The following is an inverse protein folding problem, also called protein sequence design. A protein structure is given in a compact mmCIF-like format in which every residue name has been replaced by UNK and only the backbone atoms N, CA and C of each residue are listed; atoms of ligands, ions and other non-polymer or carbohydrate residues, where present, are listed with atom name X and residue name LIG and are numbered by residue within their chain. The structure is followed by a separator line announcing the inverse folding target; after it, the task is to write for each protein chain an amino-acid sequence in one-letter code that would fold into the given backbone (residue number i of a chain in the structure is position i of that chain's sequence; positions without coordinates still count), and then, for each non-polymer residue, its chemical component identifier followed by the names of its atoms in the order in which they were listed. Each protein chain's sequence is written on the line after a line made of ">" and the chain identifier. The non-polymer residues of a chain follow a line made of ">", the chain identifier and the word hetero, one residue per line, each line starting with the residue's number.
data_IF_014156862159
#
_entry.id   IF_014156862159
#
_cell.length_a   1.000
_cell.length_b   1.000
_cell.length_c   1.000
_cell.angle_alpha   90.00
_cell.angle_beta   90.00
_cell.angle_gamma   90.00
#
_symmetry.space_group_name_H-M   'P 1'
#
loop_
_entity.id
_entity.type
_entity.pdbx_description
1 polymer ?
#
# COMPACT_ATOMS: atom_id res chain seq x y z
N UNK A 1 5.36 41.64 9.00
CA UNK A 1 4.51 40.63 8.53
C UNK A 1 5.46 39.18 8.21
N UNK A 2 5.37 38.57 8.86
CA UNK A 2 6.46 37.12 8.57
C UNK A 2 5.78 36.42 7.43
N UNK A 3 6.83 36.49 6.53
CA UNK A 3 5.98 35.20 5.59
C UNK A 3 5.84 33.94 5.96
N UNK A 4 4.97 33.68 6.52
CA UNK A 4 4.58 32.24 6.43
C UNK A 4 4.80 31.41 5.47
N UNK A 5 5.81 31.51 4.75
CA UNK A 5 6.44 30.01 3.91
C UNK A 5 6.16 28.95 4.72
N UNK A 6 5.00 28.20 3.86
CA UNK A 6 3.93 26.85 4.89
C UNK A 6 5.65 26.07 4.63
N UNK A 7 6.23 25.69 5.70
CA UNK A 7 7.61 24.38 5.19
C UNK A 7 6.71 23.24 4.98
N UNK A 8 7.14 22.86 4.43
CA UNK A 8 6.94 21.38 3.11
C UNK A 8 7.04 20.34 4.54
N UNK A 9 6.12 19.54 4.73
CA UNK A 9 6.22 18.47 5.97
C UNK A 9 7.34 17.28 5.33
N UNK A 10 7.72 16.90 6.49
CA UNK A 10 8.87 16.44 6.11
C UNK A 10 10.28 16.41 6.18
N UNK A 11 10.54 17.73 5.46
CA UNK A 11 11.81 18.30 5.25
C UNK A 11 12.82 18.44 6.49
N UNK A 12 13.93 18.67 5.76
CA UNK A 12 14.77 19.00 7.03
C UNK A 12 14.34 20.25 7.94
N UNK A 13 14.11 21.39 6.91
CA UNK A 13 13.71 22.79 7.23
C UNK A 13 12.46 22.72 8.15
N UNK A 14 11.24 21.85 8.02
CA UNK A 14 10.38 21.84 8.78
C UNK A 14 10.49 21.11 10.18
N UNK A 15 11.06 19.83 10.24
CA UNK A 15 11.80 19.21 11.12
C UNK A 15 12.91 20.08 12.03
N UNK A 16 13.70 20.96 11.51
CA UNK A 16 14.32 21.94 12.59
C UNK A 16 13.37 22.50 13.38
N UNK A 17 12.27 23.20 13.06
CA UNK A 17 11.86 24.11 12.87
C UNK A 17 10.37 23.47 14.03
N UNK A 18 10.06 22.46 14.46
CA UNK A 18 9.58 21.47 14.99
C UNK A 18 10.43 20.84 16.14
N UNK A 19 11.16 20.65 15.94
CA UNK A 19 12.46 20.09 17.31
C UNK A 19 12.35 21.47 18.15
N UNK A 20 12.53 22.70 17.55
CA UNK A 20 12.79 23.90 18.16
C UNK A 20 11.73 24.16 19.08
N UNK A 21 10.34 24.09 18.50
CA UNK A 21 9.10 23.96 19.30
C UNK A 21 8.77 23.19 19.95
N UNK A 22 8.71 21.75 19.92
CA UNK A 22 8.48 20.56 20.89
C UNK A 22 9.53 20.15 21.34
N UNK A 23 10.70 20.08 21.02
CA UNK A 23 11.79 18.89 21.42
C UNK A 23 11.90 18.21 20.70
N UNK A 24 12.84 17.25 20.86
CA UNK A 24 13.34 16.25 19.88
C UNK A 24 12.32 14.78 20.34
N UNK A 25 11.99 14.76 22.17
CA UNK A 25 11.56 14.26 23.00
C UNK A 25 10.21 14.00 22.37
N UNK A 26 9.87 15.13 21.90
CA UNK A 26 8.05 15.31 21.92
C UNK A 26 8.32 14.88 19.93
N UNK A 27 8.74 15.32 19.03
CA UNK A 27 8.87 14.92 17.93
C UNK A 27 8.72 12.98 17.77
N UNK A 28 9.80 12.92 18.41
CA UNK A 28 10.11 11.15 18.42
C UNK A 28 8.23 10.52 18.68
N UNK A 29 8.21 11.02 19.80
CA UNK A 29 6.76 10.63 20.76
C UNK A 29 5.66 10.50 19.32
N UNK A 30 5.76 11.51 18.56
CA UNK A 30 4.41 11.77 17.76
C UNK A 30 5.27 11.67 16.77
N UNK A 31 5.77 10.58 16.28
CA UNK A 31 6.65 9.88 15.04
C UNK A 31 6.85 11.38 13.48
N UNK A 32 7.27 12.64 14.01
CA UNK A 32 7.74 13.09 13.28
C UNK A 32 9.36 12.97 12.83
N UNK A 33 9.26 13.00 11.71
CA UNK A 33 10.67 12.92 10.39
C UNK A 33 10.74 13.36 9.60
N UNK A 34 12.20 13.74 9.43
CA UNK A 34 12.45 13.64 7.91
C UNK A 34 12.71 12.60 6.72
N UNK A 35 11.58 12.56 5.72
CA UNK A 35 11.85 11.92 4.65
C UNK A 35 13.39 12.45 4.01
N UNK A 36 13.79 11.72 3.47
CA UNK A 36 15.24 12.39 2.58
C UNK A 36 14.62 12.68 0.68
N UNK A 37 15.55 13.75 1.27
CA UNK A 37 14.55 15.06 0.17
C UNK A 37 14.19 14.34 -1.38
N UNK A 38 14.92 12.58 -1.85
CA UNK A 38 15.44 12.58 -2.96
C UNK A 38 14.58 11.10 -2.93
N UNK A 39 13.96 10.48 -1.95
CA UNK A 39 13.40 9.30 -1.99
C UNK A 39 11.91 9.65 -2.68
N UNK A 40 11.66 8.88 -3.53
CA UNK A 40 10.41 8.76 -4.27
C UNK A 40 9.60 7.27 -3.57
N UNK A 41 8.45 7.29 -3.69
CA UNK A 41 7.43 6.15 -2.94
C UNK A 41 6.90 6.02 -4.24
N UNK A 42 6.51 4.42 -4.52
CA UNK A 42 5.95 4.13 -5.78
C UNK A 42 4.93 3.59 -5.18
N UNK A 43 3.92 3.71 -5.85
CA UNK A 43 2.08 3.96 -4.99
C UNK A 43 1.56 3.37 -6.38
N UNK A 44 1.64 2.24 -5.93
CA UNK A 44 0.96 0.49 -7.19
C UNK A 44 -0.48 0.29 -6.62
N UNK A 45 -1.31 0.90 -7.69
CA UNK A 45 -2.96 1.20 -7.69
C UNK A 45 -3.28 0.04 -8.54
N UNK A 46 -3.76 -1.40 -8.23
CA UNK A 46 -4.50 -1.85 -9.15
C UNK A 46 -6.17 -1.39 -9.26
N UNK A 47 -6.79 -1.22 -10.06
CA UNK A 47 -7.83 -0.72 -10.27
C UNK A 47 -8.42 -1.53 -11.24
N UNK A 48 -9.78 -2.06 -10.88
CA UNK A 48 -11.09 -2.79 -11.82
C UNK A 48 -12.15 -2.37 -11.66
N UNK A 49 -13.23 -1.81 -12.09
CA UNK A 49 -14.42 -1.26 -11.74
C UNK A 49 -14.76 -0.51 -10.74
N UNK A 50 -14.17 0.48 -10.66
CA UNK A 50 -13.82 1.56 -9.43
C UNK A 50 -14.35 3.31 -10.02
N UNK A 51 -15.28 3.33 -10.95
CA UNK A 51 -15.41 4.51 -11.77
C UNK A 51 -16.05 5.41 -10.91
N UNK A 52 -16.48 4.96 -8.83
CA UNK A 52 -16.87 6.17 -8.71
C UNK A 52 -15.74 6.46 -7.15
N UNK A 53 -15.00 5.57 -7.51
CA UNK A 53 -14.11 6.27 -5.99
C UNK A 53 -12.07 6.43 -6.68
N UNK A 54 -11.95 6.17 -7.83
CA UNK A 54 -10.59 5.88 -8.03
C UNK A 54 -10.34 7.64 -8.27
N UNK A 55 -10.86 8.67 -8.35
CA UNK A 55 -10.66 10.12 -8.51
C UNK A 55 -10.50 10.49 -7.08
N UNK A 56 -11.51 9.87 -6.20
CA UNK A 56 -11.29 10.65 -4.89
C UNK A 56 -9.82 9.99 -4.10
N UNK A 57 -9.68 8.45 -4.49
CA UNK A 57 -8.47 8.19 -4.04
C UNK A 57 -7.29 8.89 -4.45
N UNK A 58 -7.03 8.79 -5.66
CA UNK A 58 -6.02 10.10 -6.31
C UNK A 58 -6.09 11.24 -5.69
N UNK A 59 -6.79 12.02 -5.62
CA UNK A 59 -7.10 13.55 -4.47
C UNK A 59 -6.26 12.94 -3.62
N UNK A 60 -6.47 11.95 -2.42
CA UNK A 60 -5.54 11.65 -1.26
C UNK A 60 -4.44 10.96 -1.44
N UNK A 61 -4.66 10.08 -2.55
CA UNK A 61 -2.80 10.24 -2.54
C UNK A 61 -2.27 11.49 -3.30
N UNK A 62 -2.32 12.02 -3.87
CA UNK A 62 -1.48 13.43 -4.13
C UNK A 62 -1.71 14.16 -3.23
N UNK A 63 -2.28 14.37 -2.24
CA UNK A 63 -2.30 15.50 -0.69
C UNK A 63 -1.28 14.96 -0.13
N UNK A 64 -0.56 13.92 0.12
CA UNK A 64 0.20 13.50 0.63
C UNK A 64 1.55 14.15 0.71
N UNK A 65 2.14 14.68 0.99
CA UNK A 65 3.33 15.80 0.93
C UNK A 65 4.63 14.42 0.66
N UNK A 66 4.69 13.89 -0.26
CA UNK A 66 5.91 13.13 -0.67
C UNK A 66 5.76 13.31 -1.99
N UNK A 67 7.36 13.04 -2.49
CA UNK A 67 7.52 12.64 -3.98
C UNK A 67 7.02 11.46 -4.03
N UNK A 68 6.42 11.31 -5.13
CA UNK A 68 5.51 9.84 -5.38
C UNK A 68 5.47 10.01 -6.94
N UNK A 69 6.17 8.14 -6.89
CA UNK A 69 5.82 7.65 -8.28
C UNK A 69 4.48 7.10 -8.12
N UNK A 70 3.07 7.53 -9.17
CA UNK A 70 2.08 7.08 -8.97
C UNK A 70 1.64 5.99 -10.21
N UNK A 71 1.64 4.72 -9.42
CA UNK A 71 1.23 3.57 -10.84
C UNK A 71 0.35 2.93 -11.02
N UNK A 72 -0.69 3.58 -11.91
CA UNK A 72 -1.92 3.14 -12.26
C UNK A 72 -2.33 1.91 -12.84
N UNK A 73 -2.52 0.27 -12.65
CA UNK A 73 -2.87 -0.56 -13.81
C UNK A 73 -4.33 -0.81 -13.45
N UNK A 74 -4.88 -0.40 -14.46
CA UNK A 74 -6.14 -1.45 -15.22
C UNK A 74 -6.28 -2.41 -15.48
N UNK A 75 -6.71 -3.20 -14.46
CA UNK A 75 -7.15 -4.34 -15.14
C UNK A 75 -8.67 -5.19 -15.54
N UNK A 76 -8.48 -4.01 -16.96
CA UNK A 76 -9.67 -4.51 -17.94
C UNK A 76 -10.99 -3.73 -17.22
N UNK A 77 -11.14 -3.05 -16.95
CA UNK A 77 -12.29 -2.41 -16.43
C UNK A 77 -13.43 -2.39 -17.61
N UNK A 78 -14.92 -2.19 -16.90
CA UNK A 78 -15.48 -2.48 -18.20
C UNK A 78 -17.00 -1.58 -18.18
N UNK A 79 -16.57 -0.89 -16.39
CA UNK A 79 -17.90 0.00 -16.06
C UNK A 79 -17.75 1.23 -16.48
N UNK A 80 -16.64 1.87 -17.09
CA UNK A 80 -15.98 3.37 -17.77
C UNK A 80 -15.00 3.87 -17.04
N UNK A 81 -14.40 2.98 -15.95
CA UNK A 81 -13.44 3.25 -15.05
C UNK A 81 -11.84 3.63 -16.24
N UNK A 82 -11.58 2.78 -17.09
CA UNK A 82 -10.77 3.01 -17.84
C UNK A 82 -11.16 4.08 -19.16
N UNK A 83 -12.06 4.39 -19.55
CA UNK A 83 -12.36 5.76 -20.64
C UNK A 83 -11.82 7.11 -19.54
N UNK A 84 -12.07 7.06 -18.29
CA UNK A 84 -12.06 8.32 -17.61
C UNK A 84 -10.05 8.04 -17.06
N UNK A 85 -9.86 7.46 -16.91
CA UNK A 85 -8.33 7.32 -16.70
C UNK A 85 -7.43 7.21 -18.04
N UNK A 86 -8.44 6.95 -19.05
CA UNK A 86 -7.42 7.37 -20.40
C UNK A 86 -7.51 9.06 -20.87
N UNK A 87 -8.64 9.93 -20.10
CA UNK A 87 -8.97 10.99 -20.42
C UNK A 87 -8.32 11.62 -19.11
N UNK A 88 -7.67 11.41 -18.33
CA UNK A 88 -7.24 12.10 -17.62
C UNK A 88 -5.78 11.83 -17.52
N UNK A 89 -5.31 10.54 -17.99
CA UNK A 89 -3.81 10.41 -18.95
C UNK A 89 -3.67 11.40 -19.95
N UNK A 90 -4.50 11.67 -21.09
CA UNK A 90 -4.70 12.52 -21.98
C UNK A 90 -4.40 14.32 -21.06
N UNK A 91 -5.13 14.42 -20.08
CA UNK A 91 -5.16 15.57 -19.45
C UNK A 91 -3.71 16.01 -19.05
N UNK A 92 -3.05 15.02 -18.62
CA UNK A 92 -1.67 15.30 -17.46
C UNK A 92 -0.59 15.86 -18.48
N UNK A 93 -0.76 15.31 -20.10
CA UNK A 93 0.13 15.33 -20.88
C UNK A 93 -0.12 16.86 -21.45
N UNK A 94 -0.97 17.79 -21.19
CA UNK A 94 -1.03 19.17 -21.81
C UNK A 94 -0.77 19.80 -19.97
N UNK A 95 -1.08 19.30 -19.07
CA UNK A 95 -0.98 19.93 -17.75
C UNK A 95 0.81 20.67 -17.34
N UNK A 96 0.85 21.26 -16.37
CA UNK A 96 2.23 21.36 -16.00
C UNK A 96 2.96 20.34 -15.52
N UNK A 97 3.82 20.07 -15.30
CA UNK A 97 4.68 19.14 -14.65
C UNK A 97 4.30 18.97 -13.06
N UNK A 98 3.70 18.01 -12.72
CA UNK A 98 3.66 18.37 -11.02
C UNK A 98 4.99 17.64 -10.48
N UNK A 99 5.55 18.45 -9.58
CA UNK A 99 6.68 18.50 -9.47
C UNK A 99 6.71 17.25 -8.27
N UNK A 100 5.71 16.81 -7.44
CA UNK A 100 5.51 16.03 -6.36
C UNK A 100 4.85 14.39 -7.14
N UNK A 101 4.44 14.25 -7.94
CA UNK A 101 3.62 13.31 -8.60
C UNK A 101 3.82 13.04 -10.02
N UNK A 102 4.64 11.77 -10.31
CA UNK A 102 4.72 11.32 -11.38
C UNK A 102 3.55 10.37 -11.63
N UNK A 103 3.34 10.34 -12.97
CA UNK A 103 2.37 9.31 -13.24
C UNK A 103 2.67 8.11 -14.22
N UNK A 104 2.58 6.73 -14.23
CA UNK A 104 2.25 5.76 -15.17
C UNK A 104 1.40 5.35 -14.87
N UNK A 105 0.62 5.16 -16.34
CA UNK A 105 -0.60 4.11 -16.84
C UNK A 105 0.07 2.87 -17.09
N UNK A 106 -0.63 1.58 -16.69
CA UNK A 106 -1.06 0.59 -17.75
C UNK A 106 -1.67 0.03 -17.97
N UNK A 107 -2.27 -0.57 -19.13
CA UNK A 107 -3.76 -1.13 -19.06
C UNK A 107 -4.23 -2.83 -19.43
N UNK A 108 -4.66 -3.70 -18.62
CA UNK A 108 -4.15 -5.10 -19.28
C UNK A 108 -5.44 -4.97 -19.98
N UNK A 109 -4.95 -6.11 -21.42
CA UNK A 109 -5.85 -6.53 -22.33
C UNK A 109 -6.72 -7.46 -21.65
N UNK A 110 -7.13 -8.14 -21.03
CA UNK A 110 -7.98 -8.56 -20.12
C UNK A 110 -8.09 -9.04 -18.61
N UNK A 111 -8.95 -9.17 -18.13
CA UNK A 111 -8.88 -8.98 -17.04
C UNK A 111 -7.78 -10.45 -16.13
N UNK A 112 -6.81 -10.12 -15.28
CA UNK A 112 -5.84 -10.67 -14.69
C UNK A 112 -6.12 -10.92 -13.21
N UNK A 113 -6.71 -10.26 -12.50
CA UNK A 113 -6.73 -10.14 -11.12
C UNK A 113 -5.92 -8.83 -10.53
N UNK A 114 -6.59 -9.00 -9.17
CA UNK A 114 -5.79 -7.93 -8.68
C UNK A 114 -3.93 -8.29 -8.23
N UNK A 115 -3.57 -9.24 -7.95
CA UNK A 115 -2.26 -9.97 -8.29
C UNK A 115 -1.58 -9.92 -9.66
N UNK A 116 -2.12 -9.93 -10.53
CA UNK A 116 -1.77 -9.37 -11.65
C UNK A 116 -1.29 -8.10 -11.63
N UNK A 117 -2.27 -7.54 -11.62
CA UNK A 117 -2.36 -6.09 -11.75
C UNK A 117 -0.79 -5.16 -10.78
N UNK A 118 -0.87 -5.96 -9.51
CA UNK A 118 -0.08 -5.65 -8.42
C UNK A 118 1.30 -5.86 -8.98
N UNK A 119 1.56 -7.00 -9.63
CA UNK A 119 2.72 -7.15 -10.21
C UNK A 119 3.37 -6.71 -11.54
N UNK A 120 2.46 -6.59 -12.24
CA UNK A 120 2.60 -5.39 -13.41
C UNK A 120 2.95 -3.99 -12.63
N UNK A 121 2.57 -3.55 -11.72
CA UNK A 121 2.97 -2.06 -10.86
C UNK A 121 4.45 -2.30 -10.32
N UNK A 122 4.11 -3.37 -10.18
CA UNK A 122 5.90 -3.89 -9.41
C UNK A 122 6.82 -3.92 -10.43
N UNK A 123 6.46 -4.33 -11.13
CA UNK A 123 7.45 -4.36 -12.76
C UNK A 123 7.88 -2.87 -13.51
N UNK A 124 6.96 -1.90 -12.79
CA UNK A 124 6.50 -0.57 -13.67
C UNK A 124 7.13 0.25 -13.00
N UNK A 125 7.15 0.12 -11.08
CA UNK A 125 7.61 0.99 -10.00
C UNK A 125 9.12 1.34 -9.93
N UNK A 126 9.58 2.30 -10.18
CA UNK A 126 11.30 2.53 -9.99
C UNK A 126 11.50 3.60 -8.87
N UNK A 127 10.66 3.93 -7.66
CA UNK A 127 10.71 4.59 -6.40
C UNK A 127 11.88 3.57 -5.64
N UNK A 128 12.55 4.41 -4.50
CA UNK A 128 13.02 3.97 -3.51
C UNK A 128 11.98 3.23 -2.71
N UNK A 129 11.07 3.04 -2.26
CA UNK A 129 9.70 1.97 -1.39
C UNK A 129 8.73 2.23 -2.57
N UNK A 130 8.16 1.05 -2.40
CA UNK A 130 6.62 0.46 -3.05
C UNK A 130 5.82 0.23 -1.72
N UNK A 131 4.14 1.00 -1.99
CA UNK A 131 3.43 0.67 -1.37
C UNK A 131 1.82 0.07 -2.12
N UNK A 132 1.35 -0.98 -1.68
CA UNK A 132 0.32 -0.81 -2.51
C UNK A 132 -0.88 -0.64 -1.93
N UNK A 133 -1.97 0.42 -3.10
CA UNK A 133 -2.82 1.14 -2.15
C UNK A 133 -3.88 0.08 -3.16
N UNK A 134 -5.37 -0.30 -2.36
CA UNK A 134 -6.41 -0.63 -3.36
C UNK A 134 -7.13 0.95 -3.32
N UNK A 135 -7.59 0.57 -4.82
CA UNK A 135 -8.51 1.88 -5.08
C UNK A 135 -10.04 2.20 -4.86
N UNK A 136 -10.36 1.50 -3.45
CA UNK A 136 -11.74 1.27 -2.87
C UNK A 136 -12.01 2.12 -2.06
N UNK A 137 -11.22 3.06 -2.01
CA UNK A 137 -11.09 4.25 -0.35
C UNK A 137 -11.30 3.22 1.05
N UNK A 138 -11.06 1.78 1.78
CA UNK A 138 -11.02 1.50 2.63
C UNK A 138 -9.70 2.01 3.12
N UNK A 139 -8.79 2.16 2.70
CA UNK A 139 -7.42 3.07 3.41
C UNK A 139 -7.28 4.05 3.02
N UNK A 140 -6.49 4.48 4.37
CA UNK A 140 -6.18 6.12 4.35
C UNK A 140 -5.11 6.49 3.74
N UNK A 141 -4.50 7.35 2.49
CA UNK A 141 -2.83 7.48 2.02
C UNK A 141 -2.44 8.21 3.08
N UNK A 142 -3.14 8.82 3.67
CA UNK A 142 -2.22 10.02 5.26
C UNK A 142 -1.18 9.25 6.34
N UNK A 143 -1.53 7.81 5.81
CA UNK A 143 -0.65 6.81 6.94
C UNK A 143 -0.01 6.62 6.50
N UNK A 144 0.70 6.95 4.65
CA UNK A 144 2.11 6.98 4.34
C UNK A 144 3.30 7.17 5.01
N UNK A 145 3.71 8.27 5.72
CA UNK A 145 4.63 9.02 6.15
C UNK A 145 4.66 7.94 7.19
N UNK A 146 3.51 7.47 8.47
CA UNK A 146 3.95 6.66 9.51
C UNK A 146 4.63 5.18 9.29
N UNK A 147 4.12 4.85 7.98
CA UNK A 147 4.15 3.52 7.77
C UNK A 147 5.86 3.17 7.14
N UNK A 148 6.20 4.33 6.57
CA UNK A 148 7.55 4.60 5.95
C UNK A 148 8.69 5.13 7.13
N UNK A 149 8.02 5.59 8.42
CA UNK A 149 9.21 5.72 9.52
C UNK A 149 10.11 4.40 9.73
N UNK A 150 9.85 3.37 10.16
CA UNK A 150 10.29 2.03 10.01
C UNK A 150 11.17 1.50 8.93
N UNK A 151 11.16 2.41 8.29
CA UNK A 151 12.07 1.78 6.97
C UNK A 151 13.49 3.22 7.19
N UNK A 152 12.61 4.34 6.88
CA UNK A 152 13.40 5.64 7.45
C UNK A 152 14.75 5.55 8.34
N UNK A 153 13.86 4.91 9.48
CA UNK A 153 14.95 4.59 10.66
C UNK A 153 16.25 3.56 10.23
N UNK A 154 16.52 2.83 9.37
CA UNK A 154 16.52 1.37 8.66
C UNK A 154 16.38 0.23 9.88
N UNK A 155 15.09 0.11 10.13
CA UNK A 155 14.82 -0.76 11.24
C UNK A 155 14.12 -1.86 10.57
N UNK A 156 13.43 -1.60 9.60
CA UNK A 156 13.12 -2.49 8.62
C UNK A 156 12.84 -2.54 7.15
N UNK A 157 13.01 -3.37 6.64
CA UNK A 157 12.82 -3.67 5.04
C UNK A 157 11.36 -3.77 4.36
N UNK A 158 10.48 -4.44 5.66
CA UNK A 158 9.22 -4.48 5.00
C UNK A 158 8.49 -3.77 6.42
N UNK A 159 7.17 -3.23 5.77
CA UNK A 159 6.29 -2.56 7.15
C UNK A 159 4.34 -3.11 6.43
N UNK A 160 4.30 -4.14 7.25
CA UNK A 160 2.76 -4.66 7.16
C UNK A 160 1.76 -3.09 7.86
N UNK A 161 1.11 -2.92 6.80
CA UNK A 161 -0.41 -2.16 7.63
C UNK A 161 -1.29 -2.98 8.46
N UNK A 162 -1.43 -3.01 9.90
CA UNK A 162 -2.56 -3.99 10.40
C UNK A 162 -3.89 -3.23 10.66
N UNK A 163 -4.97 -3.65 10.36
CA UNK A 163 -6.53 -3.29 10.78
C UNK A 163 -6.81 -3.74 12.01
N UNK A 164 -6.09 -4.66 12.71
CA UNK A 164 -6.26 -5.61 13.54
C UNK A 164 -5.31 -4.92 15.04
N UNK A 165 -4.12 -4.46 15.13
CA UNK A 165 -3.67 -3.57 15.88
C UNK A 165 -4.33 -2.19 16.62
N UNK A 166 -4.42 -2.29 17.40
CA UNK A 166 -5.08 -1.64 18.06
C UNK A 166 -5.13 0.23 18.39
N UNK A 167 -4.37 1.03 17.87
CA UNK A 167 -4.83 2.16 17.58
C UNK A 167 -4.97 3.29 17.17
N UNK A 168 -5.43 3.08 16.00
CA UNK A 168 -5.97 3.82 14.82
C UNK A 168 -7.55 3.41 14.99
N UNK A 169 -8.83 3.79 14.58
CA UNK A 169 -9.97 4.44 14.24
C UNK A 169 -9.87 3.18 12.94
N UNK A 170 -10.52 1.86 13.18
CA UNK A 170 -11.70 1.26 12.18
C UNK A 170 -12.59 0.53 12.36
N UNK A 171 -13.34 0.54 11.46
CA UNK A 171 -14.74 0.35 11.34
C UNK A 171 -15.10 -1.15 11.69
N UNK A 172 -15.88 -1.33 12.64
CA UNK A 172 -16.30 -3.08 13.13
C UNK A 172 -16.19 -4.25 12.40
N UNK A 173 -15.70 -4.77 12.20
CA UNK A 173 -15.44 -6.37 11.12
C UNK A 173 -16.84 -6.88 11.49
N UNK A 174 -17.44 -7.53 10.23
CA UNK A 174 -18.29 -8.64 10.78
C UNK A 174 -17.53 -9.88 11.07
N UNK A 175 -17.95 -10.43 12.44
CA UNK A 175 -17.07 -11.32 13.30
C UNK A 175 -16.77 -12.25 12.54
N UNK A 176 -17.76 -13.11 11.53
CA UNK A 176 -16.79 -14.20 10.40
C UNK A 176 -16.11 -13.86 9.72
N UNK A 177 -15.85 -12.84 9.12
CA UNK A 177 -14.78 -12.02 8.33
C UNK A 177 -13.39 -11.89 8.93
N UNK A 178 -13.74 -11.63 10.70
CA UNK A 178 -12.23 -11.42 11.61
C UNK A 178 -11.97 -12.96 11.68
N UNK A 179 -12.85 -13.19 12.34
CA UNK A 179 -12.21 -15.17 12.83
C UNK A 179 -11.72 -15.50 11.23
N UNK A 180 -12.17 -15.79 9.97
CA UNK A 180 -11.82 -16.01 8.69
C UNK A 180 -10.36 -15.68 8.45
N UNK A 181 -10.16 -13.86 8.55
CA UNK A 181 -8.55 -13.69 8.86
C UNK A 181 -7.90 -13.77 9.72
N UNK A 182 -8.43 -13.78 10.78
CA UNK A 182 -7.30 -14.56 12.14
C UNK A 182 -7.02 -15.98 11.52
N UNK A 183 -7.79 -17.05 11.08
CA UNK A 183 -7.21 -18.25 11.29
C UNK A 183 -6.68 -18.11 9.38
N UNK A 184 -6.50 -17.31 8.57
CA UNK A 184 -5.21 -17.07 7.49
C UNK A 184 -4.40 -17.00 8.10
N UNK A 185 -4.00 -15.84 8.84
CA UNK A 185 -3.23 -15.05 9.41
C UNK A 185 -2.00 -15.85 10.23
N UNK A 186 -3.11 -16.62 11.29
CA UNK A 186 -2.12 -17.47 12.27
C UNK A 186 -1.85 -18.89 11.32
N UNK A 187 -2.45 -19.38 10.46
CA UNK A 187 -1.99 -20.05 9.45
C UNK A 187 -0.99 -20.07 8.77
N UNK A 188 -1.03 -18.48 8.40
CA UNK A 188 0.28 -18.09 7.81
C UNK A 188 1.48 -17.95 8.54
N UNK A 189 1.07 -17.58 9.80
CA UNK A 189 2.59 -17.03 11.04
C UNK A 189 2.67 -18.57 10.99
N UNK A 190 2.37 -19.84 10.79
CA UNK A 190 3.00 -21.00 11.50
C UNK A 190 3.82 -21.68 10.27
N UNK A 191 3.08 -21.36 8.92
CA UNK A 191 4.62 -21.58 7.66
C UNK A 191 5.45 -20.51 7.53
N UNK A 192 5.27 -19.47 7.77
CA UNK A 192 6.51 -18.18 7.85
C UNK A 192 7.41 -18.20 8.91
N UNK A 193 7.02 -18.42 10.48
CA UNK A 193 7.46 -18.00 11.82
C UNK A 193 7.63 -16.15 11.64
N UNK A 194 6.73 -16.09 11.24
CA UNK A 194 6.55 -14.39 11.23
C UNK A 194 5.31 -14.40 12.57
N UNK A 195 4.92 -13.27 13.46
CA UNK A 195 3.83 -13.34 13.75
C UNK A 195 3.01 -12.04 13.62
N UNK A 196 2.42 -11.73 12.78
CA UNK A 196 1.66 -10.88 11.75
C UNK A 196 0.04 -11.05 12.85
N UNK A 197 -0.60 -10.51 12.53
CA UNK A 197 -1.82 -10.07 13.25
C UNK A 197 -2.67 -9.75 11.85
N UNK A 198 -2.40 -9.25 10.77
CA UNK A 198 -3.14 -9.03 9.48
C UNK A 198 -2.16 -9.15 7.96
N UNK A 199 -2.20 -10.32 7.83
CA UNK A 199 -1.71 -11.07 6.76
C UNK A 199 -2.18 -10.63 5.53
N UNK A 200 -2.79 -10.54 5.37
CA UNK A 200 -3.92 -10.20 4.41
C UNK A 200 -4.63 -8.73 4.04
N UNK A 201 -3.86 -7.60 4.47
CA UNK A 201 -3.86 -6.29 4.53
C UNK A 201 -3.38 -6.06 3.31
N UNK A 202 -3.84 -4.42 2.40
CA UNK A 202 -2.97 -4.50 1.06
C UNK A 202 -1.86 -3.53 1.68
N UNK A 203 -1.80 -2.65 2.44
CA UNK A 203 -0.97 -1.79 2.65
C UNK A 203 0.39 -2.90 3.68
N UNK A 204 1.31 -3.10 2.08
CA UNK A 204 2.70 -3.57 2.36
C UNK A 204 3.51 -2.76 1.75
N UNK A 205 4.11 -1.83 3.09
CA UNK A 205 5.06 -0.75 2.46
C UNK A 205 6.97 -1.85 2.37
N UNK A 206 7.28 -1.84 1.02
CA UNK A 206 8.47 -2.60 0.44
C UNK A 206 9.99 -1.50 0.24
N UNK A 207 11.01 -1.69 1.05
CA UNK A 207 12.29 -1.63 -0.79
C UNK A 207 12.11 -1.74 -1.14
N UNK A 208 12.63 -1.30 -2.15
CA UNK A 208 13.42 -1.82 -3.91
C UNK A 208 14.29 -2.56 -3.43
N UNK A 209 15.09 -2.89 -2.53
CA UNK A 209 15.96 -4.27 -2.79
C UNK A 209 15.04 -5.29 -2.45
N UNK A 210 13.65 -5.69 -1.65
CA UNK A 210 13.00 -6.16 -1.49
C UNK A 210 12.41 -6.50 -2.70
N UNK A 211 11.45 -5.23 -3.23
CA UNK A 211 10.79 -5.40 -4.51
C UNK A 211 11.85 -6.38 -5.96
N UNK A 212 13.12 -6.00 -5.55
CA UNK A 212 14.40 -6.53 -6.64
C UNK A 212 14.08 -8.20 -6.38
N UNK A 213 13.78 -8.69 -5.20
CA UNK A 213 14.49 -9.72 -4.91
C UNK A 213 12.98 -10.59 -5.58
N UNK A 214 11.49 -10.37 -4.80
CA UNK A 214 10.26 -10.55 -4.60
C UNK A 214 9.38 -10.96 -5.75
N UNK A 215 9.33 -9.89 -7.00
CA UNK A 215 8.92 -9.46 -7.73
C UNK A 215 8.68 -10.44 -8.82
N UNK A 216 9.88 -10.67 -8.97
CA UNK A 216 10.28 -11.45 -10.66
C UNK A 216 9.66 -12.84 -9.94
N UNK A 217 10.13 -13.52 -8.92
CA UNK A 217 9.19 -14.74 -8.73
C UNK A 217 8.23 -15.25 -8.14
N UNK A 218 6.72 -13.18 -7.78
CA UNK A 218 5.46 -13.64 -7.64
C UNK A 218 4.65 -14.06 -9.02
N UNK A 219 4.06 -15.26 -9.02
CA UNK A 219 2.99 -16.05 -9.64
C UNK A 219 1.48 -16.16 -9.38
N UNK A 220 0.88 -15.02 -8.19
CA UNK A 220 -0.27 -14.97 -8.22
C UNK A 220 -0.90 -14.12 -9.15
N UNK A 221 -2.21 -13.95 -9.61
CA UNK A 221 -2.79 -13.62 -10.46
C UNK A 221 -4.15 -12.96 -9.48
N UNK A 222 -4.27 -13.89 -8.39
CA UNK A 222 -5.74 -12.70 -7.54
C UNK A 222 -5.18 -12.70 -6.49
N UNK A 223 -6.18 -12.79 -5.49
CA UNK A 223 -5.79 -12.39 -3.89
C UNK A 223 -5.32 -13.58 -2.76
N UNK A 224 -4.53 -14.41 -3.81
CA UNK A 224 -3.57 -14.98 -3.27
C UNK A 224 -2.20 -14.25 -3.61
N UNK A 225 -2.01 -13.22 -3.78
CA UNK A 225 -0.98 -12.43 -3.79
C UNK A 225 -0.17 -11.85 -2.65
N UNK A 226 -1.13 -11.50 -1.94
CA UNK A 226 -0.92 -11.53 -0.05
C UNK A 226 -0.13 -12.53 0.67
N UNK A 227 -0.46 -14.15 0.76
CA UNK A 227 0.22 -14.82 1.47
C UNK A 227 1.60 -15.13 0.36
N UNK A 228 1.06 -15.18 -0.66
CA UNK A 228 2.34 -15.27 -1.72
C UNK A 228 3.47 -14.43 -1.10
N UNK A 229 3.71 -12.96 -1.02
CA UNK A 229 4.38 -11.77 -0.76
C UNK A 229 4.48 -12.01 0.78
N UNK A 230 3.49 -12.75 1.52
CA UNK A 230 4.06 -12.82 3.03
C UNK A 230 4.85 -13.76 3.00
N UNK A 231 4.94 -15.09 2.25
CA UNK A 231 6.35 -16.41 2.45
C UNK A 231 6.94 -15.21 2.02
N UNK A 232 7.47 -15.28 0.82
CA UNK A 232 8.66 -15.07 -0.31
C UNK A 232 9.78 -14.00 0.95
N UNK A 233 8.85 -13.19 1.44
CA UNK A 233 9.82 -12.15 2.54
C UNK A 233 9.94 -12.65 3.69
N UNK A 234 9.14 -14.00 4.36
CA UNK A 234 9.64 -14.31 5.60
C UNK A 234 11.06 -15.16 4.67
N UNK A 235 10.48 -15.72 4.11
CA UNK A 235 11.51 -16.73 2.91
C UNK A 235 13.22 -15.95 3.54
N UNK A 236 13.11 -14.81 2.69
CA UNK A 236 14.40 -13.53 2.40
C UNK A 236 14.66 -13.83 4.10
N UNK A 237 14.07 -13.43 4.65
CA UNK A 237 14.39 -13.13 6.09
C UNK A 237 14.90 -11.94 6.15
N UNK A 238 13.75 -10.87 5.44
CA UNK A 238 13.43 -9.44 5.38
C UNK A 238 13.17 -8.94 7.03
N UNK A 239 13.82 -7.77 7.17
CA UNK A 239 13.40 -6.97 9.07
C UNK A 239 12.02 -6.77 8.79
N UNK A 240 11.06 -6.88 9.47
CA UNK A 240 9.05 -6.85 9.26
C UNK A 240 9.07 -6.07 10.05
N UNK A 241 8.36 -5.67 9.68
CA UNK A 241 7.60 -4.50 11.21
C UNK A 241 5.90 -4.72 10.73
N UNK A 242 5.12 -4.33 12.14
CA UNK A 242 3.45 -4.18 11.42
C UNK A 242 3.28 -3.10 12.51
N UNK A 243 2.67 -2.32 11.88
CA UNK A 243 2.17 -1.01 12.44
C UNK A 243 0.73 -0.66 12.28
N UNK A 244 -0.01 -0.43 13.27
CA UNK A 244 -1.57 0.13 12.91
C UNK A 244 -2.27 0.76 11.90
N UNK A 245 -3.00 0.61 11.28
CA UNK A 245 -3.81 1.56 10.05
C UNK A 245 -5.35 1.70 10.92
N UNK A 246 -5.79 3.08 10.09
CA UNK A 246 -6.95 3.09 9.91
C UNK A 246 -7.72 2.58 9.07
N UNK A 247 -8.99 1.47 9.39
CA UNK A 247 -10.04 0.77 7.66
C UNK A 247 -11.43 1.15 8.28
N UNK A 248 -11.76 1.79 6.82
CA UNK A 248 -13.26 1.96 6.71
C UNK A 248 -14.27 0.77 5.40
N UNK A 249 -13.62 -0.41 5.95
CA UNK A 249 -14.31 -1.39 5.22
C UNK A 249 -15.82 -1.35 4.85
N UNK A 250 -15.97 -1.49 3.51
CA UNK A 250 -17.20 -1.45 2.50
C UNK A 250 -18.00 -2.67 3.18
N UNK A 251 -19.57 -2.47 2.98
CA UNK A 251 -20.56 -3.48 3.52
C UNK A 251 -20.61 -4.47 1.63
N UNK A 252 -21.69 -5.10 1.91
CA UNK A 252 -21.71 -5.83 0.62
C UNK A 252 -22.82 -5.26 -0.37
N UNK A 253 -23.29 -4.18 -0.32
CA UNK A 253 -24.28 -3.13 -0.57
C UNK A 253 -23.46 -2.33 -1.45
N UNK A 254 -21.90 -1.97 -1.02
CA UNK A 254 -21.14 -0.81 -1.11
C UNK A 254 -20.29 -1.67 -2.14
N UNK A 255 -20.48 -2.83 -2.35
CA UNK A 255 -19.65 -3.67 -3.87
C UNK A 255 -18.61 -4.07 -3.34
N UNK A 256 -18.22 -4.67 -2.02
CA UNK A 256 -17.25 -6.00 -1.77
C UNK A 256 -17.25 -6.79 -2.61
N UNK A 257 -16.21 -6.93 -2.99
CA UNK A 257 -15.75 -7.97 -4.39
C UNK A 257 -15.57 -8.92 -4.03
N UNK A 258 -14.79 -9.48 -2.46
CA UNK A 258 -13.75 -10.75 -2.11
C UNK A 258 -15.23 -11.62 -1.53
N UNK A 259 -15.50 -12.96 -1.88
CA UNK A 259 -16.45 -14.30 -1.50
C UNK A 259 -15.16 -15.10 -0.53
N UNK A 260 -16.25 -16.31 -0.33
CA UNK A 260 -15.76 -17.37 0.32
C UNK A 260 -14.67 -18.56 -0.12
N UNK A 261 -15.09 -18.34 -1.64
CA UNK A 261 -13.96 -18.91 -2.45
C UNK A 261 -12.48 -17.90 -2.52
N UNK A 262 -12.41 -17.00 -1.99
CA UNK A 262 -10.91 -16.81 -2.09
C UNK A 262 -10.25 -16.72 -0.71
N UNK A 263 -11.44 -17.27 -0.17
CA UNK A 263 -10.73 -17.84 1.41
C UNK A 263 -9.69 -18.93 1.18
N UNK A 264 -10.47 -20.18 -0.04
CA UNK A 264 -9.95 -21.27 0.27
C UNK A 264 -8.59 -21.22 -0.90
N UNK A 265 -8.84 -20.01 -1.54
CA UNK A 265 -7.53 -19.88 -2.47
C UNK A 265 -6.42 -19.14 -1.69
N UNK A 266 -6.92 -18.52 -1.11
CA UNK A 266 -5.87 -18.19 -0.03
C UNK A 266 -5.35 -19.01 0.80
N UNK A 267 -5.80 -20.34 1.55
CA UNK A 267 -5.58 -21.27 2.21
C UNK A 267 -4.50 -21.88 1.20
N UNK A 268 -5.22 -21.97 0.17
CA UNK A 268 -4.12 -23.01 -1.06
C UNK A 268 -2.46 -22.58 -1.26
N UNK A 269 -2.68 -20.69 -1.15
CA UNK A 269 -1.45 -20.25 -1.38
C UNK A 269 -0.73 -20.19 -0.34
N UNK A 270 -1.49 -19.87 1.23
CA UNK A 270 -0.75 -20.12 2.53
C UNK A 270 0.41 -21.24 2.40
N UNK A 271 -0.63 -22.51 2.02
CA UNK A 271 0.17 -24.04 2.39
C UNK A 271 1.20 -24.35 1.13
N UNK A 272 0.80 -23.73 -0.15
CA UNK A 272 1.79 -24.30 -1.09
C UNK A 272 3.27 -23.30 -0.94
N UNK A 273 3.25 -21.78 -0.54
CA UNK A 273 4.23 -21.12 -0.66
C UNK A 273 4.90 -21.05 0.95
N UNK A 274 4.52 -21.53 1.95
CA UNK A 274 4.83 -21.90 3.06
C UNK A 274 5.79 -23.15 2.99
N UNK A 275 5.25 -24.32 1.87
CA UNK A 275 6.08 -25.27 2.00
C UNK A 275 7.23 -25.29 0.56
N UNK A 276 6.78 -25.15 -0.64
CA UNK A 276 7.24 -25.24 -1.93
C UNK A 276 7.15 -23.63 -2.53
N UNK A 277 8.46 -22.81 -2.70
CA UNK A 277 8.57 -21.97 -3.95
C UNK A 277 10.27 -22.08 -3.90
#
# INVERSE_FOLDING_TARGET
>A
MSDSLSLIPHTPEWFARLKETLGEAACRQLGLFVIPPNWVLSVVIPVYNEKDHWQDLLARVRAVPLHKEIVIVDDCSRDGTRDQLQQFQAELQSAPADPWNKFQFVYHEKNRGKGAAVRTGFQAASGDVVIIQDADLEYDPSEYPRLLAPIIEGKADVVFGSRFLGDQPHRVLYFWHYLGNKFLTTLSNCFTNLNLTDMETCYKVMTREVLQKIAPTLRQERFGIEPEITAKVARHRFRVFEMSISYSGRTYDQGKKIGWRDGFKALYCIVRYGLCD
#
